data_IF_955560832012
#
_entry.id   IF_955560832012
#
_cell.length_a   1.000
_cell.length_b   1.000
_cell.length_c   1.000
_cell.angle_alpha   90.00
_cell.angle_beta   90.00
_cell.angle_gamma   90.00
#
_symmetry.space_group_name_H-M   'P 1'
#
loop_
_entity.id
_entity.type
_entity.pdbx_description
1 polymer ?
#
# COMPACT_ATOMS: atom_id res chain seq x y z
N UNK A 1 10.28 5.25 -7.06
CA UNK A 1 10.27 6.59 -5.95
C UNK A 1 11.44 7.00 -6.66
N UNK A 2 11.15 8.40 -7.25
CA UNK A 2 12.22 9.52 -7.47
C UNK A 2 12.60 10.44 -6.61
N UNK A 3 13.83 10.51 -6.13
CA UNK A 3 14.53 11.23 -5.18
C UNK A 3 14.74 12.31 -6.21
N UNK A 4 14.14 13.52 -5.91
CA UNK A 4 14.35 14.72 -6.74
C UNK A 4 15.85 15.06 -6.35
N UNK A 5 16.35 15.29 -7.19
CA UNK A 5 18.37 15.71 -7.07
C UNK A 5 18.19 17.01 -6.03
N UNK A 6 17.64 17.60 -5.28
CA UNK A 6 17.59 18.24 -4.03
C UNK A 6 17.48 17.67 -2.67
N UNK A 7 17.08 16.53 -2.73
CA UNK A 7 16.44 16.00 -1.47
C UNK A 7 17.56 14.81 -0.89
N UNK A 8 17.62 15.07 0.05
CA UNK A 8 18.60 14.16 0.86
C UNK A 8 17.60 13.59 1.89
N UNK A 9 16.37 13.34 1.59
CA UNK A 9 15.24 12.77 2.78
C UNK A 9 14.95 11.21 1.88
N UNK A 10 14.53 10.41 2.72
CA UNK A 10 13.90 9.27 2.28
C UNK A 10 12.19 9.01 1.86
N UNK A 11 12.31 9.33 0.35
CA UNK A 11 10.55 9.11 -0.47
C UNK A 11 10.06 8.24 0.74
N UNK A 12 8.82 9.00 1.09
CA UNK A 12 8.12 7.83 2.17
C UNK A 12 7.18 7.53 1.48
N UNK A 13 7.77 5.67 1.32
CA UNK A 13 6.47 4.48 0.72
C UNK A 13 5.77 4.60 1.65
N UNK A 14 4.84 4.24 1.85
CA UNK A 14 3.65 4.06 2.82
C UNK A 14 3.93 2.80 2.92
N UNK A 15 4.42 2.14 3.83
CA UNK A 15 4.74 0.86 3.89
C UNK A 15 3.47 0.70 5.12
N UNK A 16 2.31 0.29 4.70
CA UNK A 16 1.12 -0.10 5.72
C UNK A 16 1.19 -1.50 6.73
N UNK A 17 1.69 -1.51 8.01
CA UNK A 17 1.58 -2.97 8.02
C UNK A 17 -0.19 -3.31 9.01
N UNK A 18 -0.08 -4.09 8.10
CA UNK A 18 -1.44 -5.20 8.57
C UNK A 18 -0.88 -5.47 10.17
N UNK A 19 -1.90 -4.97 11.21
CA UNK A 19 -1.62 -6.23 12.27
C UNK A 19 -2.68 -6.57 12.59
N UNK A 20 -2.81 -8.46 12.98
CA UNK A 20 -3.74 -8.49 14.12
C UNK A 20 -2.45 -8.80 15.10
N UNK A 21 -3.14 -8.39 16.10
CA UNK A 21 -2.94 -8.67 17.85
C UNK A 21 -1.91 -8.09 18.48
N UNK A 22 -2.23 -7.36 19.66
CA UNK A 22 -2.51 -7.75 21.08
C UNK A 22 -2.87 -7.28 21.91
N UNK A 23 -3.52 -7.29 23.25
CA UNK A 23 -4.80 -6.24 23.99
C UNK A 23 -3.73 -5.14 24.57
N UNK A 24 -4.07 -4.21 23.86
CA UNK A 24 -4.08 -2.90 25.40
C UNK A 24 -5.57 -2.18 24.53
N UNK A 25 -6.11 -1.88 25.83
CA UNK A 25 -7.61 -1.64 26.05
C UNK A 25 -7.54 -0.01 25.77
N UNK A 26 -7.31 0.39 25.10
CA UNK A 26 -8.09 2.00 24.07
C UNK A 26 -8.86 0.97 22.76
N UNK A 27 -10.08 2.03 23.18
CA UNK A 27 -10.91 1.82 21.89
C UNK A 27 -10.60 2.76 20.49
N UNK A 28 -9.82 1.79 20.13
CA UNK A 28 -9.89 2.23 18.67
C UNK A 28 -11.56 2.11 17.83
N UNK A 29 -11.86 3.18 17.86
CA UNK A 29 -13.61 3.20 16.72
C UNK A 29 -12.96 2.10 15.29
N UNK A 30 -13.98 1.31 15.38
CA UNK A 30 -14.09 0.14 14.37
C UNK A 30 -13.61 1.09 13.51
N UNK A 31 -13.16 0.85 11.94
CA UNK A 31 -12.79 0.59 10.40
C UNK A 31 -11.69 1.35 10.48
N UNK A 32 -10.31 1.32 11.36
CA UNK A 32 -9.45 2.32 11.25
C UNK A 32 -7.89 2.11 10.24
N UNK A 33 -7.40 1.15 9.65
CA UNK A 33 -5.95 0.19 9.28
C UNK A 33 -6.26 1.90 7.69
N UNK A 34 -7.20 1.49 6.98
CA UNK A 34 -7.22 2.48 6.00
C UNK A 34 -7.57 4.08 5.72
N UNK A 35 -8.41 4.07 6.86
CA UNK A 35 -8.52 5.67 7.29
C UNK A 35 -6.99 6.29 7.86
N UNK A 36 -6.52 5.41 8.62
CA UNK A 36 -5.71 6.24 8.61
C UNK A 36 -4.12 5.93 7.67
N UNK A 37 -4.35 5.72 6.77
CA UNK A 37 -3.10 5.81 5.93
C UNK A 37 -3.47 7.16 5.25
N UNK A 38 -4.50 6.96 4.96
CA UNK A 38 -4.91 8.79 4.28
C UNK A 38 -4.99 10.05 5.04
N UNK A 39 -5.01 9.81 6.56
CA UNK A 39 -4.45 10.18 7.52
C UNK A 39 -3.08 10.86 7.34
N UNK A 40 -2.60 9.82 7.33
CA UNK A 40 -1.03 9.99 7.19
C UNK A 40 -0.52 10.32 5.80
N UNK A 41 -1.11 9.86 4.84
CA UNK A 41 -0.53 10.60 3.42
C UNK A 41 -1.09 12.02 3.52
N UNK A 42 -0.58 13.57 3.68
CA UNK A 42 -0.56 14.75 4.06
C UNK A 42 0.81 15.41 3.61
N UNK A 43 0.57 16.62 3.29
CA UNK A 43 1.97 17.77 2.78
C UNK A 43 2.43 18.04 4.40
N UNK A 44 1.74 17.98 5.50
CA UNK A 44 2.32 17.98 6.78
C UNK A 44 3.19 16.75 7.31
N UNK A 45 3.19 15.97 7.07
CA UNK A 45 3.52 14.76 6.63
C UNK A 45 4.10 14.18 6.22
N UNK A 46 4.99 15.01 4.95
CA UNK A 46 5.99 14.76 4.16
C UNK A 46 5.56 14.37 2.55
N UNK A 47 4.14 14.26 2.42
CA UNK A 47 3.45 13.70 1.11
C UNK A 47 4.06 15.02 0.10
N UNK A 48 4.21 14.68 -0.91
CA UNK A 48 4.78 15.50 -1.80
C UNK A 48 3.66 15.38 -3.47
N UNK A 49 2.31 15.55 -2.95
CA UNK A 49 0.97 15.38 -3.98
C UNK A 49 2.00 16.31 -5.35
N UNK A 50 1.98 15.86 -7.00
CA UNK A 50 2.43 16.45 -7.70
C UNK A 50 3.81 16.31 -8.03
N UNK A 51 4.70 16.21 -7.16
CA UNK A 51 6.07 16.83 -7.11
C UNK A 51 6.49 15.08 -7.45
N UNK A 52 6.06 14.19 -6.53
CA UNK A 52 6.52 12.52 -6.08
C UNK A 52 5.57 12.33 -6.89
N UNK A 53 5.74 10.92 -7.51
CA UNK A 53 4.78 9.87 -7.35
C UNK A 53 4.44 9.05 -6.33
N UNK A 54 3.34 9.25 -5.90
CA UNK A 54 3.18 8.36 -4.70
C UNK A 54 2.80 6.85 -4.95
N UNK A 55 3.15 5.78 -4.27
CA UNK A 55 3.03 4.28 -4.36
C UNK A 55 2.73 3.45 -2.75
N UNK A 56 1.53 3.02 -2.75
CA UNK A 56 1.26 2.25 -1.75
C UNK A 56 1.53 0.75 -2.21
N UNK A 57 1.84 -0.11 -0.97
CA UNK A 57 2.34 -1.22 -0.93
C UNK A 57 1.50 -1.92 0.35
N UNK A 58 0.81 -2.50 0.41
CA UNK A 58 0.21 -3.12 1.03
C UNK A 58 0.46 -4.99 1.70
N UNK A 59 1.16 -4.83 2.87
CA UNK A 59 0.99 -6.45 3.19
C UNK A 59 0.21 -6.87 4.47
N UNK A 60 -0.47 -8.25 3.38
CA UNK A 60 -1.38 -9.02 4.26
C UNK A 60 -1.19 -10.25 4.46
N UNK A 61 -2.11 -11.46 5.23
CA UNK A 61 -1.99 -12.69 5.20
C UNK A 61 -3.01 -12.82 4.48
N UNK A 62 -3.53 -12.22 3.77
CA UNK A 62 -4.25 -12.65 2.21
C UNK A 62 -6.04 -12.36 2.48
N UNK A 63 -6.56 -12.12 4.19
CA UNK A 63 -8.04 -12.73 4.21
C UNK A 63 -8.23 -11.47 4.98
N UNK A 64 -9.28 -10.64 5.02
CA UNK A 64 -9.78 -9.85 5.84
C UNK A 64 -11.22 -9.98 6.76
N UNK A 65 -10.90 -9.96 7.81
CA UNK A 65 -12.14 -9.82 8.42
C UNK A 65 -13.29 -9.49 8.53
N UNK A 66 -13.53 -8.28 7.75
CA UNK A 66 -14.55 -7.26 7.17
C UNK A 66 -14.26 -6.83 6.21
N UNK A 67 -15.45 -6.18 5.53
CA UNK A 67 -15.46 -5.38 3.95
C UNK A 67 -14.32 -4.23 4.36
N UNK A 68 -13.38 -4.49 3.04
CA UNK A 68 -12.72 -3.34 3.06
C UNK A 68 -12.74 -2.35 1.49
N UNK A 69 -14.25 -2.37 0.99
CA UNK A 69 -14.10 -2.31 -0.36
C UNK A 69 -14.27 -0.70 -0.73
N UNK A 70 -14.67 0.10 0.53
CA UNK A 70 -15.19 1.69 0.51
C UNK A 70 -13.85 1.84 1.01
N UNK A 71 -13.15 1.81 1.68
CA UNK A 71 -12.02 2.44 2.40
C UNK A 71 -10.91 2.14 1.10
N UNK A 72 -10.80 0.83 0.72
CA UNK A 72 -10.17 1.38 -0.72
C UNK A 72 -10.11 1.33 -2.03
N UNK A 73 -11.38 1.91 -1.67
CA UNK A 73 -11.69 2.90 -3.15
C UNK A 73 -11.31 4.54 -3.28
N UNK A 74 -11.14 4.72 -1.37
CA UNK A 74 -10.88 5.72 -1.25
C UNK A 74 -9.08 6.07 -1.19
N UNK A 75 -8.47 5.21 -1.01
CA UNK A 75 -6.99 5.38 -0.57
C UNK A 75 -6.44 4.98 -2.33
N UNK A 76 -7.18 4.33 -3.06
CA UNK A 76 -7.11 4.29 -4.65
C UNK A 76 -7.09 5.31 -5.68
N UNK A 77 -8.31 6.62 -4.75
CA UNK A 77 -8.61 7.71 -5.53
C UNK A 77 -7.49 8.54 -5.11
N UNK A 78 -6.52 8.89 -3.96
CA UNK A 78 -5.51 9.26 -3.18
C UNK A 78 -4.17 8.82 -3.90
N UNK A 79 -3.56 7.71 -3.83
CA UNK A 79 -3.00 7.10 -4.53
C UNK A 79 -3.09 5.60 -5.35
N UNK A 80 -3.35 5.83 -6.10
CA UNK A 80 -3.61 5.08 -7.72
C UNK A 80 -2.48 4.07 -7.64
N UNK A 81 -1.05 3.89 -7.64
CA UNK A 81 -0.03 2.87 -8.01
C UNK A 81 -0.47 2.67 -6.28
N UNK A 82 -1.40 1.66 -6.26
CA UNK A 82 -1.86 0.83 -4.74
C UNK A 82 -1.33 -0.59 -5.26
N UNK A 83 -0.59 -1.39 -4.59
CA UNK A 83 -0.42 -3.27 -4.51
C UNK A 83 0.07 -3.74 -3.48
N UNK A 84 -0.39 -4.92 -3.63
CA UNK A 84 -0.81 -6.02 -2.06
C UNK A 84 0.06 -7.09 -2.09
N UNK A 85 0.34 -7.94 -1.23
CA UNK A 85 1.47 -8.74 -1.62
C UNK A 85 1.04 -9.55 -0.49
N UNK A 86 0.42 -10.47 -0.51
CA UNK A 86 -0.18 -11.75 0.67
C UNK A 86 1.20 -12.42 1.25
N UNK A 87 1.30 -12.67 2.47
CA UNK A 87 2.55 -13.09 2.51
C UNK A 87 1.24 -14.51 3.32
N UNK A 88 1.50 -15.67 3.23
CA UNK A 88 0.97 -16.87 3.59
C UNK A 88 0.90 -18.45 3.08
N UNK A 89 1.67 -18.67 3.68
CA UNK A 89 2.18 -20.03 3.26
C UNK A 89 1.54 -21.45 4.25
N UNK A 90 0.16 -21.13 5.01
CA UNK A 90 -0.44 -21.87 5.34
C UNK A 90 -2.33 -22.26 5.44
N UNK A 91 -2.31 -20.64 5.01
CA UNK A 91 -3.68 -20.68 4.65
C UNK A 91 -4.47 -20.32 3.52
N UNK A 92 -5.45 -20.55 2.94
CA UNK A 92 -6.08 -19.53 1.78
C UNK A 92 -6.24 -18.76 2.05
N UNK A 93 -5.36 -17.77 0.24
CA UNK A 93 -5.41 -16.52 0.39
C UNK A 93 -6.70 -15.76 -0.20
N UNK A 94 -7.55 -14.70 0.33
CA UNK A 94 -9.11 -14.18 -0.36
C UNK A 94 -8.75 -13.35 -1.81
N UNK A 95 -8.34 -14.12 -2.94
CA UNK A 95 -7.52 -13.45 -4.44
C UNK A 95 -8.45 -12.07 -4.54
N UNK A 96 -10.13 -12.30 -4.69
CA UNK A 96 -11.50 -11.82 -5.00
C UNK A 96 -11.06 -10.11 -4.36
N UNK A 97 -10.81 -10.60 -2.57
CA UNK A 97 -10.11 -9.30 -1.67
C UNK A 97 -9.30 -8.39 -2.02
N UNK A 98 -8.48 -9.29 -1.95
CA UNK A 98 -7.14 -8.49 -2.62
C UNK A 98 -6.96 -7.66 -3.60
N UNK A 99 -7.72 -7.91 -4.85
CA UNK A 99 -8.26 -7.53 -6.12
C UNK A 99 -9.00 -6.17 -6.15
N UNK A 100 -10.08 -6.57 -4.75
CA UNK A 100 -10.92 -5.42 -4.56
C UNK A 100 -10.16 -4.39 -4.02
N UNK A 101 -9.25 -4.66 -2.93
CA UNK A 101 -8.29 -3.55 -2.37
C UNK A 101 -7.22 -2.58 -3.35
N UNK A 102 -6.66 -3.70 -4.81
CA UNK A 102 -5.37 -2.73 -5.14
C UNK A 102 -5.97 -2.58 -6.26
N UNK A 103 -7.73 -2.75 -6.59
CA UNK A 103 -8.59 -2.60 -7.58
C UNK A 103 -8.41 -2.64 -9.20
N UNK A 104 -7.31 -4.06 -8.94
CA UNK A 104 -6.83 -4.74 -10.31
C UNK A 104 -5.77 -6.19 -10.01
N UNK A 105 -6.29 -7.12 -10.31
CA UNK A 105 -5.37 -8.57 -10.16
C UNK A 105 -4.26 -8.56 -10.65
N UNK A 106 -3.62 -7.37 -11.90
CA UNK A 106 -2.15 -7.55 -11.82
C UNK A 106 -1.04 -6.91 -10.73
N UNK A 107 -2.03 -6.05 -9.67
CA UNK A 107 -1.33 -5.43 -8.77
C UNK A 107 -1.69 -6.32 -7.35
N UNK A 108 -1.76 -7.69 -7.66
CA UNK A 108 -1.85 -8.82 -6.61
C UNK A 108 -0.71 -9.35 -6.71
N UNK A 109 0.48 -9.61 -5.48
CA UNK A 109 1.61 -10.59 -5.43
C UNK A 109 1.34 -11.49 -4.02
N UNK A 110 1.59 -12.16 -4.20
CA UNK A 110 2.22 -13.63 -3.24
C UNK A 110 3.30 -13.85 -3.09
N UNK A 111 3.64 -14.61 -2.03
CA UNK A 111 5.36 -15.54 -1.94
C UNK A 111 5.61 -16.25 -3.36
N UNK A 112 4.58 -16.66 -3.73
CA UNK A 112 5.23 -17.63 -5.33
C UNK A 112 5.67 -16.09 -6.05
N UNK A 113 5.16 -15.05 -6.61
CA UNK A 113 5.27 -14.17 -7.66
C UNK A 113 5.97 -12.59 -6.71
N UNK A 114 6.15 -12.59 -5.84
CA UNK A 114 6.53 -11.30 -4.96
C UNK A 114 8.06 -10.70 -5.74
N UNK A 115 8.53 -11.76 -6.59
CA UNK A 115 9.92 -11.28 -7.36
C UNK A 115 9.31 -10.10 -8.33
N UNK A 116 8.04 -10.27 -9.32
CA UNK A 116 8.19 -9.80 -9.83
C UNK A 116 7.39 -8.35 -9.47
N UNK A 117 6.87 -8.12 -8.33
CA UNK A 117 6.79 -6.67 -7.37
C UNK A 117 8.36 -6.12 -7.83
N UNK A 118 9.15 -6.72 -7.72
CA UNK A 118 10.33 -6.20 -7.88
C UNK A 118 11.18 -5.44 -9.00
N UNK A 119 10.34 -6.14 -9.97
CA UNK A 119 10.46 -5.46 -11.40
C UNK A 119 9.54 -4.52 -12.05
N UNK A 120 8.26 -4.49 -11.18
CA UNK A 120 7.34 -3.46 -11.19
C UNK A 120 7.94 -2.10 -10.31
N UNK A 121 8.60 -2.27 -9.30
CA UNK A 121 9.15 -1.32 -8.33
C UNK A 121 10.70 -0.95 -9.10
N UNK A 122 10.75 -1.30 -9.90
CA UNK A 122 12.23 -0.51 -10.30
C UNK A 122 11.37 0.10 -11.87
N UNK A 123 11.00 -0.50 -12.25
CA UNK A 123 9.94 0.58 -13.74
C UNK A 123 9.91 1.57 -12.94
N UNK A 124 8.74 1.65 -11.89
CA UNK A 124 8.59 2.69 -11.39
C UNK A 124 9.75 4.11 -10.94
N UNK A 125 10.93 3.29 -10.73
CA UNK A 125 12.10 4.06 -10.30
C UNK A 125 13.06 4.51 -11.44
N UNK A 126 12.81 3.83 -12.23
CA UNK A 126 13.60 4.41 -13.58
C UNK A 126 12.83 4.95 -14.42
N UNK A 127 11.73 5.38 -14.15
CA UNK A 127 10.44 6.76 -14.79
C UNK A 127 10.99 7.67 -14.60
N UNK A 128 11.58 8.09 -13.52
CA UNK A 128 12.08 9.43 -12.86
C UNK A 128 13.04 10.26 -13.58
N UNK A 129 13.69 9.65 -14.47
CA UNK A 129 14.74 10.50 -15.44
C UNK A 129 14.21 11.12 -16.68
N UNK A 130 13.79 12.64 -15.82
CA UNK A 130 13.29 13.68 -16.74
C UNK A 130 14.48 14.40 -16.88
N UNK A 131 14.51 14.62 -18.67
CA UNK A 131 15.47 14.95 -19.90
C UNK A 131 15.56 16.86 -19.24
#
# INVERSE_FOLDING_TARGET
MCLDNYDRGPGIGLILPWEPLLGTRLQKPEGKSEHSALAEYTTDHGARPGQARPVAVIFTDGYAQKSTSEEAAMLRAVIPDTYAIAINHSYPISRNELETIVGSPDRVFTDSNIGKFHDVLEAIARDCIVD
#
